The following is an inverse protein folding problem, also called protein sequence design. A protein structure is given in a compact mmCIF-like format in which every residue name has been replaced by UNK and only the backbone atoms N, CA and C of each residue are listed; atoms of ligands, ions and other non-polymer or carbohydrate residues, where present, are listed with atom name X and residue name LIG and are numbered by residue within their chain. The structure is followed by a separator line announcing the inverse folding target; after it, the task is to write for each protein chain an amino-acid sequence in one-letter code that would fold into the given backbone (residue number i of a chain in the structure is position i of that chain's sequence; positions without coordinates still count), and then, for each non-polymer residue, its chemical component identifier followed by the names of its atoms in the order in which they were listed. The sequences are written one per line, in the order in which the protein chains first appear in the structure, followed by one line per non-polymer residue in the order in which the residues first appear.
data_IF_656124586388
#
_entry.id   IF_656124586388
#
_cell.length_a   1.000
_cell.length_b   1.000
_cell.length_c   1.000
_cell.angle_alpha   90.00
_cell.angle_beta   90.00
_cell.angle_gamma   90.00
#
_symmetry.space_group_name_H-M   'P 1'
#
loop_
_entity.id
_entity.type
_entity.pdbx_description
1 polymer ?
#
# COMPACT_ATOMS: atom_id res chain seq x y z
N UNK A 1 -34.94 -8.54 14.84
CA UNK A 1 -33.30 -9.30 14.59
C UNK A 1 -32.42 -9.29 15.62
N UNK A 2 -32.03 -10.11 15.17
CA UNK A 2 -30.93 -10.82 16.49
C UNK A 2 -29.83 -10.97 15.88
N UNK A 3 -29.53 -11.21 14.44
CA UNK A 3 -28.31 -11.59 13.25
C UNK A 3 -28.26 -10.75 12.35
N UNK A 4 -27.47 -9.96 12.07
CA UNK A 4 -26.88 -9.82 10.25
C UNK A 4 -26.02 -10.18 9.79
N UNK A 5 -26.16 -11.08 8.93
CA UNK A 5 -25.57 -11.69 8.10
C UNK A 5 -24.07 -11.23 7.20
N UNK A 6 -23.25 -11.98 7.08
CA UNK A 6 -21.69 -11.42 6.60
C UNK A 6 -22.24 -10.96 4.95
N UNK A 7 -21.75 -9.82 4.26
CA UNK A 7 -22.77 -9.15 3.46
C UNK A 7 -23.86 -8.37 3.27
N UNK A 8 -24.49 -8.66 4.21
CA UNK A 8 -25.85 -8.35 4.43
C UNK A 8 -26.35 -6.73 4.09
N UNK A 9 -25.11 -5.82 4.04
CA UNK A 9 -25.52 -4.64 3.40
C UNK A 9 -24.48 -4.39 2.09
N UNK A 10 -23.78 -5.30 2.14
CA UNK A 10 -22.68 -5.08 1.15
C UNK A 10 -23.12 -4.50 -0.37
N UNK A 11 -21.62 -3.54 -0.61
CA UNK A 11 -22.20 -3.07 -1.59
C UNK A 11 -23.11 -1.64 -1.89
N UNK A 12 -24.06 -1.68 -1.09
CA UNK A 12 -25.48 -0.65 -0.50
C UNK A 12 -24.72 0.51 -0.33
N UNK A 13 -25.70 1.62 -1.17
CA UNK A 13 -25.14 3.00 -0.77
C UNK A 13 -25.93 3.62 -0.06
N UNK A 14 -25.94 3.12 1.63
CA UNK A 14 -26.58 3.20 2.89
C UNK A 14 -25.88 4.27 3.20
N UNK A 15 -26.44 5.42 4.32
CA UNK A 15 -25.50 6.44 4.65
C UNK A 15 -25.93 6.59 5.72
N UNK A 16 -26.92 6.01 6.65
CA UNK A 16 -27.59 5.73 7.99
C UNK A 16 -28.04 4.35 7.87
N UNK A 17 -28.00 4.20 9.13
CA UNK A 17 -28.30 2.74 9.55
C UNK A 17 -28.40 2.76 11.66
N UNK A 18 -29.72 2.31 11.68
CA UNK A 18 -30.19 1.61 12.73
C UNK A 18 -30.02 0.68 13.66
N UNK A 19 -29.72 0.00 14.36
CA UNK A 19 -29.21 -1.33 14.94
C UNK A 19 -30.07 -1.24 16.22
N UNK A 20 -31.58 -2.10 16.60
CA UNK A 20 -32.50 -2.23 17.33
C UNK A 20 -31.55 -2.74 18.72
N UNK A 21 -32.27 -2.72 19.71
CA UNK A 21 -31.93 -3.89 20.88
C UNK A 21 -31.93 -4.79 21.12
N UNK A 22 -32.63 -5.42 20.13
CA UNK A 22 -32.89 -7.38 19.88
C UNK A 22 -31.28 -7.70 18.87
N UNK A 23 -30.56 -6.71 18.35
CA UNK A 23 -29.33 -6.95 17.65
C UNK A 23 -27.95 -7.47 18.44
N UNK A 24 -27.87 -8.61 18.37
CA UNK A 24 -26.66 -9.12 19.14
C UNK A 24 -25.55 -8.96 18.32
N UNK A 25 -25.63 -9.60 16.86
CA UNK A 25 -24.05 -9.92 16.75
C UNK A 25 -24.19 -9.49 14.95
N UNK A 26 -23.06 -9.07 14.49
CA UNK A 26 -22.77 -9.30 12.82
C UNK A 26 -22.35 -10.42 11.85
N UNK A 27 -22.69 -10.49 11.22
CA UNK A 27 -21.37 -11.88 10.47
C UNK A 27 -20.11 -11.43 11.13
N UNK A 28 -19.00 -12.32 11.02
CA UNK A 28 -17.90 -12.40 11.79
C UNK A 28 -16.95 -11.22 10.54
N UNK A 29 -17.05 -11.10 9.48
CA UNK A 29 -16.08 -10.49 8.18
C UNK A 29 -17.40 -9.91 7.40
N UNK A 30 -16.81 -8.50 7.11
CA UNK A 30 -17.65 -8.33 5.99
C UNK A 30 -18.87 -7.54 5.71
N UNK A 31 -19.90 -7.51 7.22
CA UNK A 31 -21.35 -6.93 7.00
C UNK A 31 -21.87 -5.96 6.03
N UNK A 32 -20.77 -4.66 6.86
CA UNK A 32 -20.59 -3.52 5.66
C UNK A 32 -19.48 -3.44 4.37
N UNK A 33 -18.80 -4.67 4.12
CA UNK A 33 -18.33 -4.50 2.16
C UNK A 33 -18.58 -3.50 1.41
N UNK A 34 -18.01 -2.92 0.98
CA UNK A 34 -18.32 -2.15 -0.26
C UNK A 34 -19.24 -1.01 0.17
N UNK A 35 -19.49 -0.78 1.69
CA UNK A 35 -20.67 0.31 2.03
C UNK A 35 -19.88 1.26 2.11
N UNK A 36 -19.72 2.28 1.84
CA UNK A 36 -18.29 3.35 1.86
C UNK A 36 -19.30 4.63 1.58
N UNK A 37 -20.56 4.77 1.93
CA UNK A 37 -21.12 5.99 2.39
C UNK A 37 -21.60 6.14 3.53
N UNK A 38 -21.61 5.31 4.72
CA UNK A 38 -22.13 5.45 5.97
C UNK A 38 -21.05 6.60 7.11
N UNK A 39 -22.53 7.02 7.15
CA UNK A 39 -21.96 8.73 7.72
C UNK A 39 -23.02 8.61 9.42
N UNK A 40 -23.46 7.63 9.39
CA UNK A 40 -24.16 7.37 10.95
C UNK A 40 -24.32 6.34 10.82
N UNK A 41 -24.07 5.69 12.43
CA UNK A 41 -25.00 4.39 12.76
C UNK A 41 -25.74 5.00 14.47
N UNK A 42 -26.92 4.43 14.23
CA UNK A 42 -27.64 4.76 15.73
C UNK A 42 -27.88 3.71 16.34
N UNK A 43 -27.53 3.10 17.64
CA UNK A 43 -27.26 1.66 18.28
C UNK A 43 -28.38 2.45 19.35
N UNK A 44 -29.79 1.21 19.67
CA UNK A 44 -30.69 1.57 20.54
C UNK A 44 -29.83 1.90 21.83
N UNK A 45 -30.25 2.73 22.80
CA UNK A 45 -30.22 2.57 24.24
C UNK A 45 -29.72 1.04 25.03
N UNK A 46 -30.79 0.66 24.90
CA UNK A 46 -31.39 -0.74 25.53
C UNK A 46 -29.97 -1.71 24.74
N UNK A 47 -29.99 -1.55 23.93
CA UNK A 47 -28.87 -2.58 23.40
C UNK A 47 -27.50 -2.81 24.03
N UNK A 48 -27.34 -3.74 24.19
CA UNK A 48 -26.26 -4.42 25.08
C UNK A 48 -25.15 -5.38 24.74
N UNK A 49 -24.71 -5.07 23.12
CA UNK A 49 -23.87 -5.88 22.64
C UNK A 49 -23.17 -4.73 21.67
N UNK A 50 -23.03 -3.26 21.18
CA UNK A 50 -22.82 -2.42 20.37
C UNK A 50 -22.71 -1.06 21.26
N UNK A 51 -21.75 -0.74 20.76
CA UNK A 51 -21.88 1.18 20.90
C UNK A 51 -21.27 2.11 20.16
N UNK A 52 -21.80 3.00 20.24
CA UNK A 52 -21.39 4.24 19.44
C UNK A 52 -20.38 4.93 19.82
N UNK A 53 -18.82 5.44 19.54
CA UNK A 53 -18.33 6.40 20.37
C UNK A 53 -16.90 7.15 19.40
N UNK A 54 -17.06 7.94 19.53
CA UNK A 54 -15.71 9.11 18.50
C UNK A 54 -15.56 8.49 16.95
N UNK A 55 -16.90 8.85 16.36
CA UNK A 55 -17.46 8.48 14.86
C UNK A 55 -17.32 7.21 14.56
N UNK A 56 -17.04 5.82 15.45
CA UNK A 56 -17.31 4.53 14.93
C UNK A 56 -17.69 3.69 16.29
N UNK A 57 -18.62 2.74 15.41
CA UNK A 57 -19.22 1.31 16.15
C UNK A 57 -18.27 0.39 16.46
N UNK A 58 -18.27 0.32 17.81
CA UNK A 58 -17.84 -1.02 18.79
C UNK A 58 -18.54 -2.09 19.02
N UNK A 59 -18.07 -3.09 19.45
CA UNK A 59 -19.13 -3.91 20.55
C UNK A 59 -18.94 -3.08 21.79
N UNK A 60 -20.11 -3.61 22.48
CA UNK A 60 -20.24 -2.35 23.38
C UNK A 60 -19.07 -2.52 25.00
N UNK A 61 -18.71 -2.96 25.10
CA UNK A 61 -17.47 -3.41 26.07
C UNK A 61 -15.66 -2.34 25.11
N UNK A 62 -16.03 -1.86 24.23
CA UNK A 62 -15.15 -1.56 23.25
C UNK A 62 -13.92 -2.48 22.63
N UNK A 63 -13.93 -3.73 22.90
CA UNK A 63 -12.95 -4.53 22.24
C UNK A 63 -12.87 -4.58 21.31
N UNK A 64 -13.77 -4.68 20.15
CA UNK A 64 -13.94 -5.31 18.87
C UNK A 64 -14.24 -3.59 18.46
N UNK A 65 -13.17 -3.04 17.10
CA UNK A 65 -13.56 -1.64 16.34
C UNK A 65 -14.18 -2.57 15.23
N UNK A 66 -15.63 -2.14 14.72
CA UNK A 66 -16.64 -2.89 13.61
C UNK A 66 -16.61 -2.00 12.32
N UNK A 67 -16.93 -0.65 12.94
CA UNK A 67 -16.63 0.48 11.56
C UNK A 67 -16.42 1.54 12.10
N UNK A 68 -15.69 2.52 11.62
CA UNK A 68 -15.61 3.52 11.52
C UNK A 68 -16.29 4.65 10.60
N UNK A 69 -17.13 5.93 10.79
CA UNK A 69 -18.24 6.60 9.80
C UNK A 69 -17.19 7.46 9.20
N UNK A 70 -17.57 8.00 7.60
CA UNK A 70 -17.54 9.13 7.07
C UNK A 70 -17.67 9.82 7.70
N UNK A 71 -16.68 11.15 7.37
CA UNK A 71 -16.49 12.58 7.97
C UNK A 71 -16.08 13.02 9.39
N UNK A 72 -15.20 11.65 9.81
CA UNK A 72 -14.18 11.82 10.33
C UNK A 72 -12.87 12.17 10.45
N UNK A 73 -11.96 12.99 10.69
CA UNK A 73 -10.77 13.81 9.99
C UNK A 73 -9.50 12.79 11.35
N UNK A 74 -9.71 13.03 12.73
CA UNK A 74 -9.26 12.46 13.73
C UNK A 74 -9.44 11.95 14.15
N UNK A 75 -9.14 10.27 13.92
CA UNK A 75 -9.85 9.38 14.80
C UNK A 75 -9.15 8.51 16.53
N UNK A 76 -9.35 8.43 17.16
CA UNK A 76 -8.53 8.31 18.20
C UNK A 76 -9.45 6.87 18.89
N UNK A 77 -8.67 5.31 18.73
CA UNK A 77 -9.00 4.09 18.93
C UNK A 77 -8.94 3.81 20.65
N UNK A 78 -9.81 3.73 21.04
CA UNK A 78 -9.82 3.19 22.90
C UNK A 78 -8.85 2.28 23.20
N UNK A 79 -8.86 2.70 24.54
CA UNK A 79 -7.85 1.75 24.89
C UNK A 79 -8.05 0.42 25.11
N UNK A 80 -9.35 0.10 24.90
CA UNK A 80 -10.31 -1.08 25.63
C UNK A 80 -10.11 -2.30 24.39
N UNK A 81 -10.09 -1.50 23.27
CA UNK A 81 -9.77 -2.50 21.75
C UNK A 81 -8.48 -3.17 21.72
N UNK A 82 -8.73 -4.67 20.94
CA UNK A 82 -7.99 -5.74 21.12
C UNK A 82 -8.36 -6.18 19.63
N UNK A 83 -9.09 -5.37 18.46
CA UNK A 83 -9.38 -6.01 17.52
C UNK A 83 -10.26 -5.12 17.06
N UNK A 84 -9.54 -5.15 15.31
CA UNK A 84 -9.64 -4.51 14.65
C UNK A 84 -9.85 -5.15 12.79
N UNK A 85 -11.64 -4.93 12.75
CA UNK A 85 -12.20 -5.41 11.56
C UNK A 85 -11.36 -5.22 10.20
N UNK A 86 -11.52 -5.56 9.39
CA UNK A 86 -9.87 -5.52 8.26
C UNK A 86 -10.64 -4.53 7.23
N UNK A 87 -12.47 -4.66 7.19
CA UNK A 87 -13.16 -3.21 6.25
C UNK A 87 -13.42 -2.19 7.52
N UNK A 88 -12.86 -1.56 8.50
CA UNK A 88 -13.53 -1.08 9.71
C UNK A 88 -13.41 0.83 9.31
N UNK A 89 -12.37 0.83 8.48
CA UNK A 89 -12.00 2.01 7.60
C UNK A 89 -12.37 2.41 6.39
N UNK A 90 -13.36 1.02 5.95
CA UNK A 90 -13.85 1.58 4.31
C UNK A 90 -14.63 2.81 4.04
N UNK A 91 -15.24 3.40 5.05
CA UNK A 91 -16.34 4.33 5.12
C UNK A 91 -15.87 5.59 5.77
N UNK A 92 -14.46 5.54 6.10
CA UNK A 92 -13.83 6.85 7.07
C UNK A 92 -12.37 7.27 5.74
N UNK A 93 -13.44 7.66 4.51
CA UNK A 93 -12.58 8.98 3.77
C UNK A 93 -11.86 9.78 4.01
N UNK A 94 -12.49 10.76 5.08
CA UNK A 94 -11.88 11.66 5.44
C UNK A 94 -10.89 11.95 6.98
N UNK A 95 -10.14 10.68 7.02
CA UNK A 95 -9.05 10.34 8.42
C UNK A 95 -8.07 10.86 7.65
N UNK A 96 -7.34 11.81 8.63
CA UNK A 96 -6.24 12.49 8.37
C UNK A 96 -5.28 12.30 9.21
N UNK A 97 -6.00 11.82 10.43
CA UNK A 97 -4.52 11.23 11.88
C UNK A 97 -5.74 10.19 12.65
N UNK A 98 -4.44 9.30 13.06
CA UNK A 98 -4.87 8.21 13.82
C UNK A 98 -4.12 8.79 15.10
N UNK A 99 -4.63 8.36 16.36
CA UNK A 99 -4.52 8.52 17.76
C UNK A 99 -4.95 7.06 18.26
N UNK A 100 -4.37 6.58 19.35
CA UNK A 100 -4.68 5.31 20.20
C UNK A 100 -4.53 5.82 21.59
N UNK A 101 -5.98 5.78 22.84
CA UNK A 101 -5.54 6.29 23.66
C UNK A 101 -4.73 5.27 24.60
N UNK A 102 -4.00 5.64 25.72
CA UNK A 102 -3.05 5.56 26.49
C UNK A 102 -3.61 4.45 27.36
N UNK A 103 -2.80 3.32 27.27
CA UNK A 103 -3.01 1.73 28.09
C UNK A 103 -3.77 0.86 26.61
N UNK A 104 -3.60 1.61 25.41
CA UNK A 104 -4.05 0.28 24.71
C UNK A 104 -2.40 -0.37 24.51
N UNK A 105 -2.56 -1.91 24.65
CA UNK A 105 -1.15 -2.82 24.88
C UNK A 105 -1.24 -3.23 22.81
N UNK A 106 -2.25 -3.65 22.33
CA UNK A 106 -2.42 -4.34 21.01
C UNK A 106 -2.05 -3.26 19.79
N UNK A 107 -2.36 -1.46 19.87
CA UNK A 107 -2.70 -1.22 18.59
C UNK A 107 -1.71 0.25 19.25
N UNK A 108 -1.06 0.64 18.20
CA UNK A 108 -0.56 1.68 18.36
C UNK A 108 -0.14 2.86 16.67
N UNK A 109 0.10 4.49 16.70
CA UNK A 109 0.19 4.95 15.65
C UNK A 109 2.35 5.14 15.60
N UNK A 110 2.38 5.15 14.60
CA UNK A 110 4.19 5.46 14.34
C UNK A 110 4.33 6.49 14.08
N UNK A 111 5.63 7.04 13.26
CA UNK A 111 6.30 7.95 13.07
C UNK A 111 5.25 8.90 11.68
N UNK A 112 4.97 7.85 11.25
CA UNK A 112 4.43 7.92 9.65
C UNK A 112 3.17 7.98 9.96
N UNK A 113 2.73 8.15 11.08
CA UNK A 113 0.84 8.18 11.69
C UNK A 113 0.24 7.08 10.84
N UNK A 114 0.53 5.84 10.18
CA UNK A 114 0.12 4.87 10.58
C UNK A 114 -0.37 4.08 11.35
N UNK A 115 -1.42 3.62 11.87
CA UNK A 115 -2.34 3.04 12.76
C UNK A 115 -1.83 1.33 12.45
N UNK A 116 -0.93 0.61 13.46
CA UNK A 116 -0.36 -0.56 12.81
C UNK A 116 -1.02 -1.67 14.62
N UNK A 117 -0.66 -2.82 14.44
CA UNK A 117 -0.96 -3.55 15.69
C UNK A 117 0.78 -4.05 16.05
N UNK A 118 0.68 -3.97 17.57
CA UNK A 118 2.08 -4.73 18.11
C UNK A 118 2.33 -6.02 18.08
N UNK A 119 3.88 -6.41 17.93
CA UNK A 119 4.14 -7.50 17.76
C UNK A 119 4.88 -7.77 16.45
N UNK A 120 4.52 -8.31 15.50
CA UNK A 120 5.23 -7.47 13.92
C UNK A 120 5.15 -6.32 13.82
N UNK A 121 4.05 -5.44 13.92
CA UNK A 121 3.94 -4.08 13.35
C UNK A 121 3.15 -4.22 12.63
N UNK A 122 1.81 -5.36 12.41
CA UNK A 122 1.44 -5.19 11.24
C UNK A 122 0.72 -4.05 10.87
N UNK A 123 0.44 -3.41 9.50
CA UNK A 123 -0.16 -1.88 9.24
C UNK A 123 -1.51 -2.81 9.30
N UNK A 124 -2.36 -1.99 9.90
CA UNK A 124 -4.00 -1.63 10.13
C UNK A 124 -4.53 -0.63 9.27
N UNK A 125 -4.12 0.26 9.04
CA UNK A 125 -4.83 1.86 8.59
C UNK A 125 -3.73 2.53 8.33
N UNK A 126 -3.88 3.89 7.12
CA UNK A 126 -2.84 4.51 6.86
C UNK A 126 -4.04 5.42 6.64
N UNK A 127 -3.45 7.05 7.12
CA UNK A 127 -4.54 8.09 6.90
C UNK A 127 -4.75 8.67 5.76
N UNK A 128 -6.00 8.81 4.99
CA UNK A 128 -6.84 8.81 3.98
C UNK A 128 -6.66 10.23 3.23
N UNK A 129 -6.36 11.05 3.99
CA UNK A 129 -6.32 12.57 3.30
C UNK A 129 -5.10 13.28 3.89
N UNK A 130 -4.08 14.12 3.01
CA UNK A 130 -3.03 15.24 3.18
C UNK A 130 -1.93 14.17 3.19
N UNK A 131 -1.70 12.90 3.35
CA UNK A 131 -0.34 12.10 3.21
C UNK A 131 0.08 11.29 1.33
N UNK A 132 0.36 12.59 0.97
CA UNK A 132 1.16 11.82 -1.09
C UNK A 132 1.80 10.71 -1.12
N UNK A 133 2.92 10.78 0.04
CA UNK A 133 3.84 9.72 -0.15
C UNK A 133 4.03 9.05 1.34
N UNK A 134 4.46 8.04 1.78
CA UNK A 134 4.73 7.28 2.74
C UNK A 134 5.62 6.17 2.56
N UNK A 135 6.66 6.24 4.23
CA UNK A 135 7.70 4.90 3.66
C UNK A 135 7.50 4.14 5.06
N UNK A 136 7.27 2.96 4.54
CA UNK A 136 6.96 1.63 5.04
C UNK A 136 8.04 0.84 5.42
N UNK A 137 8.69 0.28 6.80
CA UNK A 137 9.75 -0.48 7.10
C UNK A 137 9.10 -1.65 7.36
N UNK A 138 9.15 -2.95 6.84
CA UNK A 138 8.63 -4.57 6.90
C UNK A 138 9.41 -4.76 8.24
N UNK A 139 10.60 -4.07 8.35
CA UNK A 139 11.10 -4.65 9.78
C UNK A 139 11.75 -6.22 9.40
N UNK A 140 11.14 -7.11 10.22
CA UNK A 140 11.25 -8.86 10.55
C UNK A 140 9.92 -9.46 10.03
N UNK A 141 9.39 -8.75 9.00
CA UNK A 141 8.15 -9.43 8.45
C UNK A 141 6.39 -8.39 8.79
N UNK A 142 6.64 -7.37 8.58
CA UNK A 142 5.36 -6.25 8.81
C UNK A 142 4.49 -7.40 7.70
N UNK A 143 3.45 -7.54 7.80
CA UNK A 143 1.89 -7.52 7.26
C UNK A 143 1.53 -6.38 7.25
N UNK A 144 0.67 -6.24 5.87
CA UNK A 144 0.07 -5.22 5.45
C UNK A 144 -1.43 -6.09 5.21
N UNK A 145 -2.17 -5.57 6.40
CA UNK A 145 -3.89 -5.95 6.19
C UNK A 145 -4.51 -5.55 5.29
N UNK A 146 -5.69 -6.71 4.63
CA UNK A 146 -6.64 -6.14 3.55
C UNK A 146 -7.01 -4.40 3.87
N UNK A 147 -7.13 -3.85 3.14
CA UNK A 147 -7.68 -2.66 3.41
C UNK A 147 -6.94 -1.40 3.86
N UNK A 148 -5.96 -1.73 4.37
CA UNK A 148 -4.99 -0.64 4.62
C UNK A 148 -4.58 0.73 4.16
N UNK A 149 -4.73 0.35 2.87
CA UNK A 149 -4.43 1.58 1.41
C UNK A 149 -5.46 1.89 0.91
N UNK A 150 -7.22 1.46 1.05
CA UNK A 150 -7.74 1.68 0.67
C UNK A 150 -8.61 2.85 0.58
N UNK A 151 -8.78 3.75 -0.43
CA UNK A 151 -8.91 5.07 -0.44
C UNK A 151 -7.84 6.08 0.26
N UNK A 152 -6.90 6.03 0.28
CA UNK A 152 -6.10 6.81 0.41
C UNK A 152 -5.48 7.31 -0.87
N UNK A 153 -5.15 8.98 -0.07
CA UNK A 153 -4.64 10.01 -1.58
C UNK A 153 -3.30 9.58 -1.81
N UNK A 154 -2.40 8.52 -0.92
CA UNK A 154 -1.35 8.31 -1.27
C UNK A 154 -1.08 8.14 -2.68
N UNK A 155 0.15 8.53 -3.23
CA UNK A 155 0.41 8.51 -5.03
C UNK A 155 2.08 7.52 -4.59
N UNK A 156 2.41 7.54 -3.71
CA UNK A 156 4.05 6.88 -3.64
C UNK A 156 4.07 6.05 -2.52
N UNK A 157 4.77 5.06 -2.69
CA UNK A 157 4.96 4.12 -1.63
C UNK A 157 6.54 3.69 -1.29
N UNK A 158 7.37 3.81 -0.20
CA UNK A 158 8.91 3.30 -0.33
C UNK A 158 8.60 2.14 0.52
N UNK A 159 9.19 1.07 0.70
CA UNK A 159 9.45 0.12 1.01
C UNK A 159 10.96 -0.23 1.68
N UNK A 160 10.95 -0.60 2.51
CA UNK A 160 12.57 -1.47 3.35
C UNK A 160 11.84 -2.70 4.13
N UNK A 161 12.70 -3.25 3.91
CA UNK A 161 12.64 -4.50 5.26
C UNK A 161 12.02 -5.72 4.62
N UNK A 162 11.42 -6.38 5.68
CA UNK A 162 10.76 -7.56 4.88
C UNK A 162 9.07 -7.18 4.84
N UNK A 163 8.58 -7.58 3.72
CA UNK A 163 6.97 -6.95 3.99
C UNK A 163 6.15 -8.10 3.39
N UNK A 164 5.00 -8.39 3.76
CA UNK A 164 4.01 -9.42 3.88
C UNK A 164 3.20 -8.66 3.38
N UNK A 165 2.01 -8.58 2.05
CA UNK A 165 1.22 -8.19 1.34
C UNK A 165 -0.15 -9.55 1.75
N UNK A 166 -1.49 -8.77 1.82
CA UNK A 166 -2.25 -9.46 2.23
C UNK A 166 -3.31 -8.80 0.33
N UNK A 167 -3.67 -9.52 -0.48
CA UNK A 167 -4.66 -9.92 -1.98
C UNK A 167 -5.78 -8.54 -1.42
N UNK A 168 -5.69 -7.23 -2.00
CA UNK A 168 -6.12 -6.22 -1.95
C UNK A 168 -5.80 -5.29 -3.52
N UNK A 169 -6.70 -4.70 -4.39
CA UNK A 169 -6.45 -3.83 -4.86
C UNK A 169 -5.73 -2.63 -4.21
N UNK A 170 -5.01 -2.18 -4.02
CA UNK A 170 -4.22 -0.60 -3.82
C UNK A 170 -4.51 0.43 -4.81
N UNK A 171 -5.47 1.34 -5.41
CA UNK A 171 -5.95 2.07 -5.94
C UNK A 171 -5.36 3.17 -5.83
N UNK A 172 -4.83 3.76 -6.76
CA UNK A 172 -4.45 5.84 -6.76
C UNK A 172 -2.59 5.18 -6.07
N UNK A 173 -2.22 4.33 -5.79
CA UNK A 173 -1.04 4.07 -6.03
C UNK A 173 -0.34 4.21 -7.25
N UNK A 174 0.51 5.20 -7.32
CA UNK A 174 1.28 5.20 -8.90
C UNK A 174 2.61 5.09 -8.67
N UNK A 175 3.26 5.10 -7.75
CA UNK A 175 4.79 4.74 -7.58
C UNK A 175 5.45 4.24 -6.24
N UNK A 176 6.22 2.93 -6.95
CA UNK A 176 6.36 2.13 -5.38
C UNK A 176 8.28 2.75 -6.03
N UNK A 177 8.48 2.18 -4.53
CA UNK A 177 10.35 2.02 -4.30
C UNK A 177 10.27 1.12 -3.64
N UNK A 178 11.29 0.51 -3.91
CA UNK A 178 12.06 -0.82 -2.95
C UNK A 178 13.38 -0.17 -2.66
N UNK A 179 13.61 -0.18 -1.38
CA UNK A 179 14.88 0.31 -0.87
C UNK A 179 15.37 -1.47 -0.59
N UNK A 180 17.19 -0.94 -0.78
CA UNK A 180 17.88 -2.29 -0.17
C UNK A 180 17.75 -3.14 0.51
N UNK A 181 17.67 -4.30 0.40
CA UNK A 181 17.70 -5.31 1.53
C UNK A 181 16.07 -5.85 2.12
N UNK A 182 15.30 -4.89 1.21
CA UNK A 182 13.72 -5.76 0.96
C UNK A 182 13.73 -7.25 0.48
N UNK A 183 12.83 -8.15 1.36
CA UNK A 183 11.86 -8.95 1.08
C UNK A 183 10.46 -9.29 1.04
N UNK A 184 10.08 -9.66 -0.35
CA UNK A 184 8.43 -9.64 0.01
C UNK A 184 8.22 -11.40 0.41
N UNK A 185 7.99 -11.68 1.90
CA UNK A 185 7.25 -12.49 1.74
C UNK A 185 5.83 -13.48 1.34
N UNK A 186 5.83 -14.18 1.07
CA UNK A 186 4.81 -14.80 -0.01
C UNK A 186 3.17 -15.63 1.09
N UNK A 187 2.27 -14.87 0.75
CA UNK A 187 1.17 -15.88 1.78
C UNK A 187 0.79 -17.26 1.28
N UNK A 188 1.08 -18.20 1.91
CA UNK A 188 1.16 -19.85 1.33
C UNK A 188 -0.47 -19.72 0.24
N UNK A 189 0.01 -20.37 -1.01
CA UNK A 189 -1.32 -20.09 -2.36
C UNK A 189 -0.95 -18.77 -2.66
N UNK A 190 -0.46 -17.97 -3.08
CA UNK A 190 -0.47 -16.72 -3.58
C UNK A 190 0.38 -16.26 -4.13
N UNK A 191 0.62 -15.97 -5.65
CA UNK A 191 1.96 -15.68 -6.10
C UNK A 191 1.91 -14.37 -6.61
N UNK A 192 1.44 -13.43 -5.93
CA UNK A 192 2.29 -11.68 -6.74
C UNK A 192 2.00 -10.40 -5.71
N UNK A 193 3.02 -9.82 -5.76
CA UNK A 193 2.88 -8.74 -4.83
C UNK A 193 2.49 -7.39 -5.97
N UNK A 194 2.74 -7.55 -7.30
CA UNK A 194 2.41 -5.93 -8.34
C UNK A 194 2.31 -6.19 -9.13
N UNK A 195 1.14 -7.35 -9.17
CA UNK A 195 0.12 -7.65 -10.72
C UNK A 195 -1.07 -6.38 -10.78
N UNK A 196 -1.37 -6.30 -11.73
CA UNK A 196 -2.33 -5.31 -12.21
C UNK A 196 -3.79 -5.42 -11.53
N UNK A 197 -3.86 -6.46 -10.74
CA UNK A 197 -5.03 -6.63 -9.79
C UNK A 197 -4.92 -5.43 -8.21
N UNK A 198 -3.53 -6.09 -8.14
CA UNK A 198 -3.42 -5.66 -6.88
C UNK A 198 -2.56 -4.26 -6.49
N UNK A 199 -2.30 -3.62 -7.61
CA UNK A 199 -1.54 -2.25 -8.28
C UNK A 199 -2.30 -1.36 -9.30
N UNK A 200 -3.53 -1.27 -9.75
CA UNK A 200 -4.44 -1.29 -11.49
C UNK A 200 -3.80 0.28 -11.80
N UNK A 201 -2.81 1.18 -10.57
CA UNK A 201 -2.47 2.35 -11.05
C UNK A 201 -1.20 2.41 -10.93
N UNK A 202 -0.56 1.40 -10.70
CA UNK A 202 1.27 1.33 -10.99
C UNK A 202 1.66 2.15 -12.54
N UNK A 203 2.45 3.10 -12.33
CA UNK A 203 3.18 3.41 -13.50
C UNK A 203 4.80 3.19 -13.23
N UNK A 204 4.99 3.15 -12.04
CA UNK A 204 6.38 3.12 -12.21
C UNK A 204 7.18 2.71 -10.63
N UNK A 205 7.89 1.34 -10.96
CA UNK A 205 8.85 0.92 -9.73
C UNK A 205 9.84 0.92 -9.98
N UNK A 206 10.63 1.82 -8.83
CA UNK A 206 12.20 1.82 -8.14
C UNK A 206 12.70 1.22 -7.34
N UNK A 207 13.41 0.44 -8.40
CA UNK A 207 14.74 -0.77 -7.23
C UNK A 207 16.10 -0.10 -7.37
N UNK A 208 16.36 -0.81 -6.02
CA UNK A 208 17.64 -0.16 -5.62
C UNK A 208 18.63 -1.83 -5.75
N UNK A 209 18.16 -2.86 -5.67
CA UNK A 209 18.97 -3.95 -5.70
C UNK A 209 18.45 -4.97 -7.02
N UNK A 210 19.31 -5.84 -7.50
CA UNK A 210 18.32 -6.84 -8.80
C UNK A 210 17.98 -7.55 -8.52
N UNK A 211 18.11 -8.19 -7.24
CA UNK A 211 17.66 -9.46 -6.83
C UNK A 211 16.25 -9.38 -6.49
N UNK A 212 15.84 -7.77 -6.00
CA UNK A 212 14.25 -7.34 -6.00
C UNK A 212 13.69 -7.48 -7.27
N UNK A 213 14.03 -7.15 -8.70
CA UNK A 213 13.38 -7.60 -10.03
C UNK A 213 12.21 -9.03 -9.68
N UNK A 214 13.50 -9.57 -9.60
CA UNK A 214 13.09 -11.16 -9.51
C UNK A 214 12.08 -11.15 -8.84
N UNK A 215 12.08 -10.82 -7.47
CA UNK A 215 11.19 -10.71 -6.43
C UNK A 215 9.92 -10.13 -6.95
N UNK A 216 9.70 -9.01 -7.09
CA UNK A 216 8.48 -8.34 -8.02
C UNK A 216 8.34 -8.72 -9.12
N UNK A 217 8.50 -9.72 -10.25
CA UNK A 217 8.35 -9.92 -11.42
C UNK A 217 8.30 -11.53 -11.24
N UNK A 218 8.38 -12.37 -10.20
CA UNK A 218 8.43 -13.96 -9.88
C UNK A 218 7.48 -14.47 -10.40
N UNK A 219 6.47 -14.10 -11.75
CA UNK A 219 5.82 -15.25 -12.12
C UNK A 219 4.91 -14.42 -13.38
N UNK A 220 4.76 -14.95 -14.62
CA UNK A 220 3.52 -14.84 -15.14
C UNK A 220 3.42 -13.62 -15.51
N UNK A 221 3.95 -12.59 -16.47
CA UNK A 221 3.19 -11.35 -16.56
C UNK A 221 3.74 -10.59 -16.20
N UNK A 222 5.28 -9.83 -16.37
CA UNK A 222 5.72 -8.67 -15.88
C UNK A 222 4.68 -7.69 -16.72
N UNK A 223 4.35 -6.78 -16.19
CA UNK A 223 3.55 -5.57 -17.07
C UNK A 223 4.56 -4.24 -17.70
N UNK A 224 3.74 -4.81 -18.81
CA UNK A 224 4.55 -3.98 -19.93
C UNK A 224 4.07 -2.28 -19.84
N UNK A 225 3.31 -1.91 -19.23
CA UNK A 225 2.87 -0.57 -18.97
C UNK A 225 3.45 0.00 -17.46
N UNK A 226 4.61 -0.48 -17.28
CA UNK A 226 4.71 -0.50 -15.81
C UNK A 226 6.90 0.03 -15.95
N UNK A 227 7.05 1.26 -15.76
CA UNK A 227 8.86 1.68 -15.82
C UNK A 227 9.16 1.28 -14.72
N UNK A 228 10.44 0.52 -15.04
CA UNK A 228 11.30 -0.05 -13.76
C UNK A 228 12.37 0.73 -13.64
N UNK A 229 12.83 1.42 -12.77
CA UNK A 229 14.01 2.02 -12.58
C UNK A 229 15.33 1.31 -11.74
N UNK A 230 15.96 1.07 -12.08
CA UNK A 230 17.10 0.57 -11.05
C UNK A 230 17.78 1.76 -10.80
N UNK A 231 17.57 1.98 -8.99
CA UNK A 231 18.30 3.36 -8.37
C UNK A 231 19.40 2.99 -7.77
N UNK A 232 20.03 2.08 -8.02
CA UNK A 232 21.28 1.81 -7.46
C UNK A 232 22.23 2.63 -8.05
N UNK A 233 23.31 3.41 -7.03
CA UNK A 233 24.71 4.27 -6.78
C UNK A 233 25.36 3.27 -8.15
N UNK A 234 25.25 3.86 -9.38
CA UNK A 234 26.28 3.09 -10.43
C UNK A 234 27.75 3.92 -10.12
N UNK A 235 28.68 3.13 -9.78
CA UNK A 235 30.23 3.82 -9.95
C UNK A 235 30.59 4.75 -11.35
N UNK A 236 30.62 5.80 -11.26
CA UNK A 236 31.45 6.73 -12.50
C UNK A 236 31.97 5.58 -13.82
N UNK A 237 32.90 4.77 -13.44
CA UNK A 237 33.20 4.16 -14.21
C UNK A 237 32.04 3.33 -14.98
N UNK A 238 30.49 2.46 -14.55
CA UNK A 238 29.62 1.98 -14.96
C UNK A 238 28.92 2.61 -15.86
N UNK A 239 28.81 4.00 -15.81
CA UNK A 239 28.29 5.12 -16.01
C UNK A 239 27.48 4.83 -17.55
N UNK A 240 26.53 4.02 -18.19
CA UNK A 240 26.15 3.70 -19.49
C UNK A 240 26.31 2.69 -19.78
N UNK A 241 26.48 1.98 -18.63
CA UNK A 241 26.34 0.17 -18.70
C UNK A 241 24.88 -0.29 -18.41
N UNK A 242 24.36 0.08 -19.31
CA UNK A 242 22.45 -0.03 -19.30
C UNK A 242 22.46 -1.09 -19.19
N UNK A 243 22.65 -2.18 -20.17
CA UNK A 243 22.19 -3.46 -19.99
C UNK A 243 23.30 -4.67 -18.72
N UNK A 244 23.87 -3.92 -18.24
CA UNK A 244 25.07 -4.01 -17.03
C UNK A 244 25.42 -5.95 -17.15
N UNK A 245 26.24 -5.78 -18.25
CA UNK A 245 26.89 -6.73 -18.91
C UNK A 245 28.58 -6.46 -18.07
N UNK A 246 28.62 -5.40 -17.48
CA UNK A 246 30.10 -4.14 -17.04
C UNK A 246 31.22 -4.37 -18.13
N UNK A 247 30.75 -3.70 -19.25
CA UNK A 247 31.14 -3.19 -20.55
C UNK A 247 30.15 -2.31 -20.76
N UNK A 248 30.63 -0.88 -21.30
CA UNK A 248 30.18 0.31 -21.54
C UNK A 248 29.93 0.10 -22.96
N UNK A 249 29.52 -0.38 -23.95
CA UNK A 249 29.07 -0.32 -25.48
C UNK A 249 28.30 -0.03 -26.42
N UNK A 250 27.88 -0.24 -27.81
CA UNK A 250 26.85 -0.04 -28.47
C UNK A 250 25.80 -1.05 -28.26
N UNK A 251 26.03 -1.67 -27.04
CA UNK A 251 24.78 -2.87 -27.17
C UNK A 251 24.06 -1.89 -25.81
N UNK A 252 24.66 -1.15 -25.38
CA UNK A 252 23.65 -0.37 -24.38
C UNK A 252 23.23 0.61 -25.08
N UNK A 253 23.63 1.53 -25.96
CA UNK A 253 23.05 2.33 -26.73
C UNK A 253 21.58 1.72 -27.26
N UNK A 254 21.72 0.71 -27.76
CA UNK A 254 20.64 -0.07 -28.47
C UNK A 254 19.73 -0.16 -27.29
N UNK A 255 19.62 -1.02 -26.27
CA UNK A 255 19.27 -1.39 -25.43
C UNK A 255 18.60 0.16 -24.23
N UNK A 256 19.15 1.19 -24.27
CA UNK A 256 18.59 2.28 -23.94
C UNK A 256 17.70 2.97 -24.98
N UNK A 257 18.00 2.95 -26.29
CA UNK A 257 16.86 3.09 -27.53
C UNK A 257 15.84 2.63 -27.53
N UNK A 258 15.54 0.77 -27.19
CA UNK A 258 14.52 0.26 -27.12
C UNK A 258 13.54 0.47 -26.15
N UNK A 259 14.37 0.95 -24.88
CA UNK A 259 13.55 0.98 -23.88
C UNK A 259 12.82 2.41 -23.75
N UNK A 260 13.59 3.64 -24.61
CA UNK A 260 12.76 4.52 -24.65
C UNK A 260 12.10 4.13 -25.57
N UNK A 261 11.68 3.44 -26.77
CA UNK A 261 10.76 3.65 -27.86
C UNK A 261 9.64 2.62 -26.87
N UNK A 262 9.42 2.02 -25.83
CA UNK A 262 8.62 1.56 -25.04
C UNK A 262 8.41 0.36 -25.11
N UNK A 263 9.90 -0.68 -25.71
CA UNK A 263 10.28 -2.10 -25.83
C UNK A 263 10.53 -1.92 -23.86
N UNK A 264 9.93 -3.70 -24.32
CA UNK A 264 9.91 -4.05 -22.50
C UNK A 264 11.52 -4.83 -22.56
N UNK A 265 12.68 -3.23 -22.47
CA UNK A 265 14.26 -4.08 -22.29
C UNK A 265 14.16 -4.14 -20.92
N UNK A 266 15.04 -4.60 -19.70
CA UNK A 266 15.39 -4.29 -18.53
C UNK A 266 16.65 -2.66 -18.64
N UNK A 267 16.46 -1.79 -18.01
CA UNK A 267 17.64 -1.31 -18.07
C UNK A 267 17.68 -1.07 -16.88
N UNK A 268 18.96 0.22 -16.52
CA UNK A 268 19.43 0.07 -15.06
C UNK A 268 19.12 1.18 -15.07
N UNK A 269 18.38 1.94 -13.82
CA UNK A 269 18.62 2.90 -13.90
C UNK A 269 19.03 4.26 -13.59
N UNK A 270 20.01 4.16 -12.92
CA UNK A 270 21.48 5.55 -13.06
C UNK A 270 22.16 5.22 -13.97
N UNK A 271 22.71 3.79 -14.60
CA UNK A 271 23.73 3.84 -15.88
C UNK A 271 22.87 4.38 -16.93
N UNK A 272 21.53 4.57 -16.99
CA UNK A 272 20.76 4.94 -18.04
C UNK A 272 20.64 6.62 -18.07
N UNK A 273 20.67 7.18 -16.47
CA UNK A 273 20.44 8.57 -16.64
C UNK A 273 21.85 9.22 -16.97
N UNK A 274 22.06 9.69 -17.90
CA UNK A 274 23.28 9.92 -18.51
C UNK A 274 23.81 11.57 -18.28
N UNK A 275 22.68 11.98 -18.39
CA UNK A 275 22.45 13.61 -17.71
C UNK A 275 22.10 13.88 -15.82
N UNK A 276 21.76 12.68 -16.07
CA UNK A 276 21.69 13.70 -14.19
C UNK A 276 20.32 13.90 -13.73
N UNK A 277 19.05 13.82 -14.78
CA UNK A 277 17.75 14.38 -14.53
C UNK A 277 17.12 13.62 -14.37
N UNK A 278 16.97 12.37 -13.64
CA UNK A 278 16.72 11.57 -13.40
C UNK A 278 15.08 10.78 -13.95
N UNK A 279 15.69 11.00 -15.52
CA UNK A 279 14.35 10.01 -16.24
C UNK A 279 15.95 9.93 -17.46
N UNK A 280 15.06 8.39 -17.85
CA UNK A 280 16.20 8.09 -19.43
C UNK A 280 15.22 8.50 -20.70
N UNK A 281 15.91 9.24 -21.62
CA UNK A 281 15.60 9.51 -22.80
C UNK A 281 16.49 9.96 -23.77
N UNK A 282 15.91 9.94 -24.93
CA UNK A 282 16.55 10.32 -26.03
C UNK A 282 18.20 11.20 -25.63
N UNK A 283 18.39 12.19 -24.71
CA UNK A 283 19.04 12.86 -24.15
C UNK A 283 20.38 12.13 -23.51
N UNK A 284 19.66 10.66 -22.91
CA UNK A 284 20.87 9.98 -22.39
C UNK A 284 21.25 9.48 -23.29
N UNK A 285 21.16 8.40 -24.35
CA UNK A 285 21.21 7.88 -25.57
C UNK A 285 22.41 8.90 -26.05
N UNK A 286 22.09 10.24 -26.41
CA UNK A 286 22.78 11.09 -27.12
C UNK A 286 24.18 11.26 -26.59
N UNK A 287 23.62 11.47 -24.65
CA UNK A 287 25.22 11.53 -24.35
C UNK A 287 26.21 10.23 -24.08
N UNK A 288 25.53 8.72 -24.28
CA UNK A 288 26.25 7.49 -24.05
C UNK A 288 26.60 7.74 -25.09
N UNK A 289 26.25 7.61 -26.53
CA UNK A 289 27.27 7.76 -27.89
C UNK A 289 28.40 8.85 -27.58
N UNK A 290 27.83 9.82 -27.55
CA UNK A 290 29.10 10.73 -27.13
C UNK A 290 30.49 10.25 -26.31
N UNK A 291 29.84 9.73 -25.58
CA UNK A 291 30.98 8.69 -24.17
C UNK A 291 31.74 7.93 -25.19
N UNK A 292 31.27 6.68 -25.89
CA UNK A 292 31.87 5.94 -26.81
C UNK A 292 32.13 6.06 -27.71
N UNK A 293 32.01 7.67 -28.57
CA UNK A 293 33.07 7.91 -29.56
C UNK A 293 34.19 8.79 -28.90
N UNK A 294 34.34 9.18 -27.75
CA UNK A 294 35.32 9.60 -27.28
C UNK A 294 36.18 9.13 -26.48
N UNK A 295 36.04 8.16 -25.95
CA UNK A 295 36.55 6.88 -25.54
C UNK A 295 37.48 6.02 -26.42
#
# INVERSE_FOLDING_TARGET
VEYIDTSFFAGSGIEEIYLPASLKSFGVFAAFYGCENIKKIVVDPENKYFTVSGGALYSYDKSKLIRVFGGVEEFTLSSATTMIYDDAFLSASDIRKFAVEAGNHKFGVDKEGILFEYGYGDIVACPRKGVNSIKIDGGQGRKIRPCAFTGCEIKEITFSGNISFSIHSWYGIEKVRCESGISFSKPKGYSYNFHSGSFPDLKQIDVVDEEIDEQIWNMKGRRTDVIINFCCDTPAEFMGDVNKDSVVDMKDCVTLIRATLGWNEPIYGNASDMNGDGKYGMADVIMLIRKLVNS
#
